data_IF_855875732432
#
_entry.id   IF_855875732432
#
_cell.length_a   1.000
_cell.length_b   1.000
_cell.length_c   1.000
_cell.angle_alpha   90.00
_cell.angle_beta   90.00
_cell.angle_gamma   90.00
#
_symmetry.space_group_name_H-M   'P 1'
#
loop_
_entity.id
_entity.type
_entity.pdbx_description
1 polymer ?
#
# COMPACT_ATOMS: atom_id res chain seq x y z
N UNK A 1 14.61 -47.06 10.37
CA UNK A 1 14.30 -46.18 10.60
C UNK A 1 13.11 -45.46 10.48
N UNK A 2 12.42 -45.27 10.89
CA UNK A 2 11.20 -44.37 10.20
C UNK A 2 10.80 -42.50 10.61
N UNK A 3 11.15 -41.82 9.30
CA UNK A 3 10.91 -40.53 9.09
C UNK A 3 9.83 -40.14 9.86
N UNK A 4 10.36 -38.93 10.73
CA UNK A 4 9.29 -38.43 11.47
C UNK A 4 8.21 -37.51 10.69
N UNK A 5 6.94 -37.68 11.68
CA UNK A 5 5.98 -37.33 11.02
C UNK A 5 6.12 -35.56 11.00
N UNK A 6 5.81 -35.10 9.32
CA UNK A 6 5.76 -34.15 8.88
C UNK A 6 4.56 -33.25 9.53
N UNK A 7 4.89 -32.38 9.98
CA UNK A 7 3.59 -31.17 10.87
C UNK A 7 2.69 -31.05 9.73
N UNK A 8 1.54 -31.93 9.70
CA UNK A 8 0.12 -31.86 8.65
C UNK A 8 -0.20 -30.17 8.82
N UNK A 9 -0.19 -29.26 7.74
CA UNK A 9 -0.81 -28.05 8.00
C UNK A 9 -2.23 -28.71 7.90
N UNK A 10 -3.33 -28.53 9.26
CA UNK A 10 -4.72 -28.15 9.51
C UNK A 10 -5.49 -27.67 7.81
N UNK A 11 -5.82 -28.65 6.79
CA UNK A 11 -6.30 -28.27 5.52
C UNK A 11 -7.83 -27.20 6.01
N UNK A 12 -7.84 -26.01 6.43
CA UNK A 12 -8.37 -24.88 6.94
C UNK A 12 -9.40 -25.05 5.09
N UNK A 13 -11.00 -25.92 5.14
CA UNK A 13 -11.62 -25.41 4.31
C UNK A 13 -12.56 -24.18 4.74
N UNK A 14 -11.59 -23.47 3.14
CA UNK A 14 -12.38 -22.36 2.89
C UNK A 14 -13.91 -22.63 2.27
N UNK A 15 -15.07 -22.93 3.29
CA UNK A 15 -16.22 -23.15 2.87
C UNK A 15 -16.64 -21.91 3.84
N UNK A 16 -16.45 -20.86 3.97
CA UNK A 16 -17.75 -19.35 4.27
C UNK A 16 -18.25 -18.64 2.71
N UNK A 17 -19.50 -18.20 2.77
CA UNK A 17 -19.94 -17.59 1.55
C UNK A 17 -19.04 -16.40 2.12
N UNK A 18 -17.74 -15.88 1.54
CA UNK A 18 -17.20 -14.28 1.26
C UNK A 18 -17.91 -13.21 1.33
N UNK A 19 -17.39 -12.12 2.28
CA UNK A 19 -18.04 -10.99 2.32
C UNK A 19 -18.99 -11.00 0.86
N UNK A 20 -20.25 -9.75 0.90
CA UNK A 20 -21.07 -9.85 0.27
C UNK A 20 -20.27 -8.43 -0.40
N UNK A 21 -19.75 -8.20 -1.46
CA UNK A 21 -19.37 -6.61 -1.77
C UNK A 21 -20.15 -5.51 -1.61
N UNK A 22 -21.42 -5.53 -2.12
CA UNK A 22 -22.48 -4.43 -2.20
C UNK A 22 -22.75 -4.59 -0.61
N UNK A 23 -23.11 -4.45 0.20
CA UNK A 23 -22.64 -4.82 1.60
C UNK A 23 -21.62 -3.84 2.13
N UNK A 24 -20.66 -4.52 1.85
CA UNK A 24 -19.28 -4.08 2.28
C UNK A 24 -19.39 -1.96 1.58
N UNK A 25 -19.59 -2.72 0.10
CA UNK A 25 -20.16 -0.93 -0.35
C UNK A 25 -20.71 0.20 -0.09
N UNK A 26 -22.03 -0.44 0.47
CA UNK A 26 -23.14 0.43 1.42
C UNK A 26 -22.68 0.81 2.96
N UNK A 27 -21.61 0.41 3.39
CA UNK A 27 -21.42 0.59 4.81
C UNK A 27 -20.53 1.88 4.37
N UNK A 28 -19.20 0.94 3.55
CA UNK A 28 -18.05 2.24 3.32
C UNK A 28 -18.27 3.71 2.76
N UNK A 29 -18.76 3.55 1.61
CA UNK A 29 -19.19 4.64 0.47
C UNK A 29 -19.68 5.89 1.19
N UNK A 30 -20.47 5.72 1.88
CA UNK A 30 -21.09 7.16 2.78
C UNK A 30 -19.72 8.12 3.96
N UNK A 31 -18.87 7.05 4.14
CA UNK A 31 -17.43 7.55 4.77
C UNK A 31 -16.58 8.01 3.84
N UNK A 32 -16.43 7.40 2.92
CA UNK A 32 -15.62 8.09 1.24
C UNK A 32 -16.09 9.12 0.59
N UNK A 33 -17.32 9.63 0.79
CA UNK A 33 -18.41 10.84 0.33
C UNK A 33 -17.87 11.50 1.26
N UNK A 34 -17.91 11.47 2.48
CA UNK A 34 -17.44 12.77 3.73
C UNK A 34 -16.05 12.98 3.34
N UNK A 35 -15.10 11.75 3.86
CA UNK A 35 -13.25 12.25 2.89
C UNK A 35 -13.31 12.89 1.90
N UNK A 36 -13.83 12.77 1.26
CA UNK A 36 -13.56 13.53 -0.57
C UNK A 36 -14.11 15.02 0.02
N UNK A 37 -15.03 14.92 0.29
CA UNK A 37 -15.60 16.54 0.99
C UNK A 37 -14.40 17.67 1.02
N UNK A 38 -13.50 16.51 2.08
CA UNK A 38 -12.32 17.45 2.82
C UNK A 38 -10.66 17.64 2.34
N UNK A 39 -10.75 16.31 1.35
CA UNK A 39 -9.48 15.82 0.55
C UNK A 39 -8.93 17.01 -0.05
N UNK A 40 -9.52 18.13 -0.62
CA UNK A 40 -8.85 19.01 -0.97
C UNK A 40 -8.02 20.02 0.02
N UNK A 41 -9.05 20.47 1.13
CA UNK A 41 -8.57 20.93 1.88
C UNK A 41 -7.30 20.72 2.84
N UNK A 42 -7.85 19.59 3.00
CA UNK A 42 -6.21 18.61 3.69
C UNK A 42 -5.18 18.62 3.04
N UNK A 43 -4.96 18.45 1.62
CA UNK A 43 -4.15 18.79 0.86
C UNK A 43 -3.08 20.07 1.12
N UNK A 44 -4.11 21.10 0.59
CA UNK A 44 -3.84 22.77 0.75
C UNK A 44 -3.05 23.04 1.92
N UNK A 45 -3.52 22.65 3.40
CA UNK A 45 -3.13 23.14 4.31
C UNK A 45 -2.55 21.93 4.86
N UNK A 46 -1.99 21.06 4.90
CA UNK A 46 -1.10 20.44 4.92
C UNK A 46 -1.92 19.28 6.29
N UNK A 47 -3.21 18.85 6.57
CA UNK A 47 -3.97 18.77 7.84
C UNK A 47 -3.52 17.10 7.64
N UNK A 48 -3.13 16.49 8.53
CA UNK A 48 -3.07 15.09 8.70
C UNK A 48 -4.57 14.58 8.51
N UNK A 49 -4.93 13.20 8.32
CA UNK A 49 -6.87 12.70 8.30
C UNK A 49 -6.89 11.72 9.36
N UNK A 50 -6.14 12.32 10.48
CA UNK A 50 -6.38 11.68 11.61
C UNK A 50 -8.00 11.07 11.59
N UNK A 51 -8.96 11.83 11.83
CA UNK A 51 -10.28 11.51 12.25
C UNK A 51 -10.79 10.57 11.39
N UNK A 52 -10.68 10.89 9.91
CA UNK A 52 -11.14 10.37 8.66
C UNK A 52 -10.36 8.62 8.55
N UNK A 53 -9.18 8.47 9.28
CA UNK A 53 -8.61 6.95 9.34
C UNK A 53 -9.52 6.51 10.97
N UNK A 54 -9.66 7.46 12.05
CA UNK A 54 -10.22 6.68 13.02
C UNK A 54 -11.56 6.31 12.44
N UNK A 55 -12.56 7.08 11.92
CA UNK A 55 -13.65 6.63 11.85
C UNK A 55 -13.60 5.56 10.60
N UNK A 56 -12.69 5.48 9.95
CA UNK A 56 -12.73 4.05 9.12
C UNK A 56 -12.62 3.14 10.13
N UNK A 57 -11.35 3.01 11.00
CA UNK A 57 -11.39 2.05 11.59
C UNK A 57 -12.59 1.47 12.19
N UNK A 58 -13.03 2.70 13.30
CA UNK A 58 -14.10 2.53 13.50
C UNK A 58 -15.45 1.99 13.37
N UNK A 59 -15.10 2.18 12.07
CA UNK A 59 -16.29 1.12 10.94
C UNK A 59 -15.97 0.17 10.74
N UNK A 60 -14.81 -0.59 10.85
CA UNK A 60 -14.03 -2.19 10.48
C UNK A 60 -13.48 -2.34 9.45
N UNK A 61 -13.35 -1.14 9.25
CA UNK A 61 -11.89 -1.24 7.50
C UNK A 61 -10.99 -1.76 7.59
N UNK A 62 -10.14 -1.29 8.88
CA UNK A 62 -9.02 -2.27 9.17
C UNK A 62 -9.14 -3.70 9.39
N UNK A 63 -10.00 -4.50 9.66
CA UNK A 63 -10.84 -5.41 9.92
C UNK A 63 -11.04 -6.08 8.90
N UNK A 64 -11.13 -5.53 7.53
CA UNK A 64 -11.93 -6.54 6.48
C UNK A 64 -11.06 -7.76 6.07
N UNK A 65 -10.68 -7.96 6.36
CA UNK A 65 -9.38 -9.05 5.64
C UNK A 65 -9.73 -10.21 6.71
N UNK A 66 -9.70 -10.31 8.00
CA UNK A 66 -10.10 -10.82 9.05
C UNK A 66 -11.22 -11.63 8.47
N UNK A 67 -11.03 -12.80 8.67
CA UNK A 67 -12.09 -14.05 8.73
C UNK A 67 -13.77 -13.53 9.67
N UNK A 68 -14.68 -14.03 8.88
CA UNK A 68 -16.50 -13.86 9.85
C UNK A 68 -15.62 -14.09 11.25
N UNK A 69 -15.72 -15.56 11.47
CA UNK A 69 -15.88 -16.44 12.62
C UNK A 69 -14.61 -15.74 13.50
N UNK A 70 -13.35 -14.62 13.26
CA UNK A 70 -12.82 -13.99 14.42
C UNK A 70 -13.19 -13.00 14.60
N UNK A 71 -14.59 -12.17 14.11
CA UNK A 71 -15.03 -10.58 14.09
C UNK A 71 -14.91 -10.32 12.90
N UNK A 72 -13.91 -10.12 11.81
CA UNK A 72 -13.71 -9.55 10.35
C UNK A 72 -14.73 -9.40 9.68
N UNK A 73 -14.86 -8.90 8.56
CA UNK A 73 -16.08 -8.86 7.32
C UNK A 73 -15.76 -9.89 6.36
N UNK A 74 -14.41 -10.69 6.55
CA UNK A 74 -13.66 -11.78 5.40
C UNK A 74 -13.60 -11.65 4.30
N UNK A 75 -13.49 -10.51 4.06
CA UNK A 75 -13.23 -9.66 2.16
C UNK A 75 -12.59 -10.29 1.78
N UNK A 76 -12.57 -11.12 0.52
CA UNK A 76 -11.46 -11.29 -0.22
C UNK A 76 -10.26 -10.30 -0.75
N UNK A 77 -9.47 -10.15 -1.70
CA UNK A 77 -8.39 -9.38 -1.87
C UNK A 77 -8.91 -8.43 -3.18
N UNK A 78 -9.49 -9.20 -3.95
CA UNK A 78 -10.63 -8.35 -5.07
C UNK A 78 -11.46 -7.55 -4.62
N UNK A 79 -12.07 -7.55 -3.40
CA UNK A 79 -12.48 -6.69 -2.74
C UNK A 79 -11.89 -5.67 -2.31
N UNK A 80 -11.02 -6.27 -1.14
CA UNK A 80 -10.15 -4.98 -0.68
C UNK A 80 -9.39 -3.85 -1.67
N UNK A 81 -9.24 -4.20 -2.74
CA UNK A 81 -8.25 -3.41 -3.60
C UNK A 81 -9.21 -2.86 -4.50
N UNK A 82 -10.74 -3.12 -4.59
CA UNK A 82 -12.02 -2.32 -5.24
C UNK A 82 -12.29 -1.55 -4.03
N UNK A 83 -12.51 -1.89 -2.79
CA UNK A 83 -12.82 -0.57 -1.89
C UNK A 83 -11.26 0.07 -1.41
N UNK A 84 -9.91 -0.12 -1.51
CA UNK A 84 -8.74 0.73 -1.72
C UNK A 84 -8.91 1.61 -2.85
N UNK A 85 -9.45 1.30 -3.98
CA UNK A 85 -9.44 2.02 -5.16
C UNK A 85 -10.64 3.26 -5.04
N UNK A 86 -11.55 3.08 -4.54
CA UNK A 86 -12.78 3.89 -3.61
C UNK A 86 -13.09 4.88 -3.04
N UNK A 87 -11.70 4.37 -1.93
CA UNK A 87 -11.08 5.35 -0.69
C UNK A 87 -10.07 6.19 -1.64
N UNK A 88 -9.08 5.88 -2.70
CA UNK A 88 -8.28 6.97 -3.36
C UNK A 88 -8.92 7.62 -4.29
N UNK A 89 -10.19 6.94 -4.81
CA UNK A 89 -10.78 8.56 -5.60
C UNK A 89 -11.59 8.95 -4.58
N UNK A 90 -11.56 8.85 -3.30
CA UNK A 90 -11.78 9.96 -1.85
C UNK A 90 -10.87 11.14 -1.81
N UNK A 91 -9.81 9.72 -0.92
CA UNK A 91 -8.34 11.02 -1.13
C UNK A 91 -7.16 9.68 -1.23
N UNK A 92 -6.81 9.98 -2.18
CA UNK A 92 -5.32 8.97 -2.04
C UNK A 92 -4.29 8.83 -1.05
N UNK A 93 -4.26 9.07 0.17
CA UNK A 93 -3.43 9.58 0.61
C UNK A 93 -3.75 8.40 1.74
N UNK A 94 -4.96 8.06 2.04
CA UNK A 94 -5.81 6.92 3.19
C UNK A 94 -5.27 5.26 2.75
N UNK A 95 -5.27 5.46 1.99
CA UNK A 95 -5.07 3.72 1.40
C UNK A 95 -3.50 3.57 1.53
N UNK A 96 -2.21 5.12 1.01
CA UNK A 96 -1.60 4.74 1.12
C UNK A 96 -0.90 4.79 2.73
N UNK A 97 -1.71 5.82 3.16
CA UNK A 97 -1.28 5.22 5.07
C UNK A 97 -1.75 4.18 5.30
N UNK A 98 -3.01 3.69 4.98
CA UNK A 98 -2.87 1.99 5.35
C UNK A 98 -2.62 0.93 4.74
N UNK A 99 -1.28 1.08 3.76
CA UNK A 99 -0.80 0.04 2.83
C UNK A 99 -0.33 -0.65 4.24
N UNK A 100 0.54 -0.56 5.02
CA UNK A 100 1.20 -1.39 5.90
C UNK A 100 0.14 -2.27 6.56
N UNK A 101 -0.37 -1.29 7.33
CA UNK A 101 -1.89 -2.21 7.58
C UNK A 101 -2.33 -3.21 6.79
N UNK A 102 -2.96 -2.76 6.03
CA UNK A 102 -3.81 -4.23 5.16
C UNK A 102 -2.26 -5.47 4.85
N UNK A 103 -1.05 -4.98 4.82
CA UNK A 103 -0.12 -5.85 4.57
C UNK A 103 0.07 -6.58 5.91
N UNK A 104 0.35 -6.00 6.71
CA UNK A 104 0.81 -7.03 8.21
C UNK A 104 -0.79 -7.77 8.48
N UNK A 105 -2.16 -7.43 8.23
CA UNK A 105 -2.76 -8.35 8.65
C UNK A 105 -2.77 -9.62 7.33
N UNK A 106 -2.71 -9.08 6.46
CA UNK A 106 -2.25 -10.16 5.38
C UNK A 106 -1.32 -11.59 5.58
N UNK A 107 0.04 -10.48 6.41
CA UNK A 107 0.80 -11.71 7.02
C UNK A 107 0.26 -12.37 7.94
N UNK A 108 -0.48 -11.88 8.83
CA UNK A 108 -0.80 -12.51 10.18
C UNK A 108 -1.88 -13.32 9.95
N UNK A 109 -2.37 -13.38 8.47
CA UNK A 109 -3.48 -14.58 8.15
C UNK A 109 -3.31 -15.53 7.23
N UNK A 110 -1.78 -15.74 7.15
CA UNK A 110 -0.82 -16.78 6.03
C UNK A 110 0.03 -17.67 7.38
N UNK A 111 -0.11 -17.02 8.65
CA UNK A 111 1.14 -17.25 9.64
C UNK A 111 0.53 -18.41 10.62
N UNK A 112 1.20 -19.09 10.61
CA UNK A 112 0.50 -20.61 11.52
C UNK A 112 0.98 -20.40 12.76
N UNK A 113 1.91 -19.20 13.27
CA UNK A 113 2.16 -19.06 14.81
C UNK A 113 1.06 -18.97 15.81
N UNK A 114 1.49 -19.21 17.24
CA UNK A 114 0.03 -18.46 18.06
C UNK A 114 -0.36 -17.11 18.31
N UNK A 115 0.44 -16.49 17.83
CA UNK A 115 0.33 -14.83 17.57
C UNK A 115 -0.86 -14.56 17.04
N UNK A 116 -1.23 -15.64 16.02
CA UNK A 116 -2.26 -15.05 14.84
C UNK A 116 -3.50 -14.93 15.25
N UNK A 117 -4.28 -15.41 16.39
CA UNK A 117 -5.29 -14.90 16.86
C UNK A 117 -5.28 -13.52 17.66
N UNK A 118 -3.97 -13.85 18.59
CA UNK A 118 -3.91 -12.60 19.16
C UNK A 118 -3.91 -11.28 18.18
N UNK A 119 -3.42 -11.12 17.12
CA UNK A 119 -3.57 -10.32 15.82
C UNK A 119 -4.78 -9.88 15.49
N UNK A 120 -5.22 -10.99 15.15
CA UNK A 120 -6.95 -10.95 14.54
C UNK A 120 -7.79 -10.15 15.64
N UNK A 121 -7.47 -10.30 16.90
CA UNK A 121 -8.43 -9.38 17.94
C UNK A 121 -8.27 -7.72 17.84
N UNK A 122 -6.98 -7.81 17.82
CA UNK A 122 -6.24 -6.22 17.89
C UNK A 122 -6.74 -5.63 16.90
N UNK A 123 -6.80 -6.61 15.16
CA UNK A 123 -7.25 -5.86 14.22
C UNK A 123 -8.84 -5.54 14.24
N UNK A 124 -9.51 -6.08 14.92
CA UNK A 124 -10.92 -6.15 15.21
C UNK A 124 -11.63 -5.34 16.41
N UNK A 125 -10.30 -4.98 17.39
CA UNK A 125 -10.54 -4.30 18.21
C UNK A 125 -10.15 -2.33 17.74
N UNK A 126 -9.73 -2.19 16.34
CA UNK A 126 -9.11 -1.07 15.97
C UNK A 126 -7.81 -0.55 16.30
N UNK A 127 -6.92 -1.78 16.25
CA UNK A 127 -6.03 -1.01 16.74
C UNK A 127 -5.12 -1.32 14.91
N UNK A 128 -4.16 -0.32 14.85
CA UNK A 128 -3.63 -0.30 13.24
C UNK A 128 -2.27 -0.45 13.06
N UNK A 129 -1.89 -0.92 12.28
CA UNK A 129 0.06 -1.18 12.04
C UNK A 129 0.30 -0.10 10.92
N UNK A 130 1.24 0.69 11.27
CA UNK A 130 2.39 1.42 9.71
C UNK A 130 3.73 0.84 9.91
N UNK A 131 4.48 1.27 9.41
CA UNK A 131 5.32 0.70 8.61
C UNK A 131 7.16 1.68 8.83
N UNK A 132 8.17 1.09 9.29
CA UNK A 132 9.18 1.96 9.56
C UNK A 132 10.10 0.64 8.77
N UNK A 133 10.56 0.65 7.57
CA UNK A 133 11.51 0.38 6.81
C UNK A 133 12.51 0.15 6.29
N UNK A 134 12.76 1.31 5.56
CA UNK A 134 13.61 1.95 4.81
C UNK A 134 14.26 3.32 5.47
N UNK A 135 15.64 3.09 5.56
CA UNK A 135 16.93 4.05 6.01
C UNK A 135 17.33 4.94 4.74
N UNK A 136 17.75 6.51 5.64
CA UNK A 136 18.48 6.85 4.63
C UNK A 136 20.15 7.12 5.29
N UNK A 137 20.65 7.52 4.01
CA UNK A 137 22.26 7.86 4.62
C UNK A 137 23.13 6.65 3.79
N UNK A 138 24.44 6.48 4.35
CA UNK A 138 25.09 6.28 4.17
C UNK A 138 25.02 4.36 4.53
N UNK A 139 24.32 3.54 4.50
CA UNK A 139 23.82 2.53 5.15
C UNK A 139 24.41 1.36 3.63
N UNK A 140 25.31 0.76 4.09
CA UNK A 140 25.78 -0.25 3.22
C UNK A 140 24.41 -1.57 2.36
N UNK A 141 24.83 -1.63 1.31
CA UNK A 141 23.92 -2.54 0.46
C UNK A 141 23.63 -3.64 1.15
N UNK A 142 22.20 -4.16 1.38
CA UNK A 142 22.08 -5.51 2.33
C UNK A 142 22.14 -4.62 3.83
N UNK A 143 22.92 -3.99 4.13
CA UNK A 143 22.96 -3.56 5.91
C UNK A 143 21.75 -3.15 6.70
N UNK A 144 21.47 -3.12 7.33
CA UNK A 144 20.44 -2.72 8.26
C UNK A 144 21.06 -2.21 9.58
N UNK A 145 21.06 -0.02 9.88
CA UNK A 145 21.05 0.56 10.55
C UNK A 145 20.39 0.00 11.88
N UNK A 146 18.91 -0.11 12.16
CA UNK A 146 18.33 -0.23 13.03
C UNK A 146 18.44 -1.87 13.39
N UNK A 147 18.89 -1.39 14.95
CA UNK A 147 19.09 -2.79 15.48
C UNK A 147 18.13 -3.02 16.68
N UNK A 148 17.57 -4.59 17.04
CA UNK A 148 17.08 -5.11 17.73
C UNK A 148 18.30 -6.27 18.87
N UNK A 149 18.37 -5.79 20.07
CA UNK A 149 19.35 -6.30 20.88
C UNK A 149 18.62 -6.88 21.84
N UNK A 150 18.75 -7.99 22.39
CA UNK A 150 18.20 -8.83 23.72
C UNK A 150 18.56 -8.63 24.88
N UNK A 151 17.47 -7.91 25.78
CA UNK A 151 18.18 -8.00 27.48
C UNK A 151 19.10 -8.87 27.95
N UNK A 152 19.91 -7.80 28.54
CA UNK A 152 20.84 -9.14 29.38
C UNK A 152 20.77 -9.30 30.55
N UNK A 153 20.28 -10.87 31.03
CA UNK A 153 19.81 -11.00 32.25
C UNK A 153 18.54 -10.30 32.86
N UNK A 154 18.22 -11.02 33.79
CA UNK A 154 17.16 -10.60 35.25
C UNK A 154 15.95 -11.78 34.45
N UNK A 155 14.49 -10.92 35.29
CA UNK A 155 13.41 -11.27 34.43
C UNK A 155 12.53 -10.97 33.53
N UNK A 156 13.13 -9.77 32.80
CA UNK A 156 13.14 -9.33 31.17
C UNK A 156 13.81 -9.98 30.06
N UNK A 157 12.65 -10.67 29.54
CA UNK A 157 13.24 -11.79 28.42
C UNK A 157 13.50 -10.80 27.09
N UNK A 158 12.33 -9.68 27.05
CA UNK A 158 12.52 -8.58 25.87
C UNK A 158 13.66 -8.42 25.28
N UNK A 159 13.32 -7.55 24.11
CA UNK A 159 14.17 -7.06 23.40
C UNK A 159 14.20 -5.54 23.61
N UNK A 160 14.88 -4.80 22.94
CA UNK A 160 15.54 -3.40 22.98
C UNK A 160 15.21 -2.86 21.19
N UNK A 161 14.83 -2.19 20.90
CA UNK A 161 14.78 -1.44 19.20
C UNK A 161 15.72 -0.40 19.27
N UNK A 162 16.78 -0.03 18.46
CA UNK A 162 17.17 1.45 18.27
C UNK A 162 17.74 1.47 16.64
N UNK A 163 17.07 2.85 16.22
CA UNK A 163 17.46 3.57 15.09
C UNK A 163 16.76 4.01 14.81
N UNK A 164 16.92 4.82 13.28
CA UNK A 164 15.86 5.94 12.80
C UNK A 164 15.75 5.48 11.18
N UNK A 165 14.38 5.44 10.93
CA UNK A 165 13.35 5.37 9.59
C UNK A 165 13.11 6.34 9.34
N UNK A 166 12.90 6.32 8.13
CA UNK A 166 12.61 7.60 6.96
C UNK A 166 11.79 6.43 5.91
N UNK A 167 10.66 7.31 5.57
CA UNK A 167 9.20 6.85 4.78
C UNK A 167 8.49 6.25 5.65
N UNK A 168 8.21 6.75 7.00
CA UNK A 168 7.59 5.57 8.31
C UNK A 168 5.78 5.94 8.17
N UNK A 169 5.86 5.72 6.59
CA UNK A 169 4.41 5.67 5.78
C UNK A 169 3.06 5.51 6.88
N UNK A 170 2.29 6.07 7.43
CA UNK A 170 1.22 5.59 8.37
C UNK A 170 1.68 5.23 10.12
N UNK A 171 2.67 5.45 10.77
CA UNK A 171 3.43 5.14 11.82
C UNK A 171 2.52 6.17 12.53
N UNK A 172 2.48 7.56 11.68
CA UNK A 172 2.01 8.60 13.16
C UNK A 172 0.80 8.38 13.31
N UNK A 173 -0.02 7.85 12.68
CA UNK A 173 -1.21 7.27 13.07
C UNK A 173 -1.72 6.19 13.90
N UNK A 174 -1.07 5.08 13.33
CA UNK A 174 -1.09 3.85 14.00
C UNK A 174 -0.84 3.61 16.15
N UNK A 175 -0.72 2.28 15.98
CA UNK A 175 -1.02 1.80 17.53
C UNK A 175 0.40 0.95 17.54
N UNK A 176 0.81 0.11 16.30
CA UNK A 176 1.97 -0.55 16.21
C UNK A 176 2.41 -0.38 15.30
N UNK A 177 3.80 -0.75 14.87
CA UNK A 177 5.16 -0.59 13.99
C UNK A 177 5.70 -1.72 13.32
N UNK A 178 5.51 -1.93 12.29
CA UNK A 178 6.42 -3.36 11.30
C UNK A 178 7.25 -1.98 10.80
N UNK A 179 8.63 -3.09 11.59
CA UNK A 179 10.22 -2.02 11.41
C UNK A 179 10.55 -3.35 11.08
N UNK A 180 11.74 -3.52 10.43
CA UNK A 180 12.78 -3.97 9.47
C UNK A 180 13.85 -3.67 10.42
N UNK A 181 14.16 -4.62 10.96
CA UNK A 181 15.76 -4.38 11.67
C UNK A 181 16.18 -5.89 11.57
N UNK A 182 17.52 -5.08 12.37
CA UNK A 182 18.63 -6.56 12.05
C UNK A 182 19.47 -6.95 13.61
N UNK A 183 18.73 -8.02 14.41
CA UNK A 183 19.28 -8.93 15.33
C UNK A 183 21.13 -8.75 15.60
N UNK A 184 21.24 -8.31 16.81
CA UNK A 184 22.49 -7.98 17.32
C UNK A 184 23.41 -9.37 17.76
N UNK A 185 22.86 -9.89 18.26
CA UNK A 185 23.05 -11.54 18.40
C UNK A 185 23.26 -12.54 17.63
N UNK A 186 22.70 -12.75 16.75
CA UNK A 186 22.90 -13.66 15.95
C UNK A 186 22.57 -12.78 13.89
N UNK A 187 22.98 -11.84 13.62
CA UNK A 187 22.35 -11.04 12.95
C UNK A 187 21.52 -10.88 12.02
N UNK A 188 20.40 -11.97 12.28
CA UNK A 188 19.09 -12.54 11.51
C UNK A 188 18.49 -10.70 11.50
N UNK A 189 17.85 -10.78 10.08
CA UNK A 189 16.93 -10.03 9.68
C UNK A 189 15.34 -10.14 10.13
N UNK A 190 14.80 -9.07 10.86
CA UNK A 190 13.64 -9.19 11.32
C UNK A 190 12.64 -8.07 11.62
N UNK A 191 11.25 -8.17 11.42
CA UNK A 191 10.28 -7.53 11.94
C UNK A 191 9.96 -7.19 13.34
N UNK A 192 10.85 -6.07 14.26
CA UNK A 192 10.16 -5.82 14.89
C UNK A 192 8.74 -5.09 15.66
N UNK A 193 7.74 -5.47 15.79
CA UNK A 193 6.97 -4.88 15.64
C UNK A 193 6.32 -4.21 16.91
N UNK A 194 6.85 -3.07 16.97
CA UNK A 194 6.57 -1.89 18.17
C UNK A 194 5.73 -1.48 18.60
N UNK A 195 5.15 -1.28 19.84
CA UNK A 195 4.34 -0.40 20.36
C UNK A 195 4.55 1.12 20.21
N UNK A 196 3.64 2.22 19.04
CA UNK A 196 3.85 2.92 19.03
C UNK A 196 3.90 4.71 20.03
N UNK A 197 3.05 3.86 21.26
CA UNK A 197 3.11 4.93 22.19
C UNK A 197 3.85 4.59 23.80
N UNK A 198 4.52 3.86 23.45
CA UNK A 198 5.70 3.65 24.15
C UNK A 198 7.18 5.28 24.12
N UNK A 199 7.45 5.01 25.65
CA UNK A 199 9.12 5.74 25.89
C UNK A 199 10.04 5.40 24.94
N UNK A 200 10.96 6.05 24.21
CA UNK A 200 11.92 5.86 23.06
C UNK A 200 11.01 5.77 21.64
N UNK A 201 9.90 5.76 21.44
CA UNK A 201 9.30 6.37 19.85
C UNK A 201 9.07 7.54 19.93
N UNK A 202 9.02 8.19 18.47
CA UNK A 202 8.49 9.28 18.12
C UNK A 202 8.69 9.51 17.05
N UNK A 203 7.72 9.62 16.40
CA UNK A 203 7.23 10.38 14.65
C UNK A 203 6.98 11.80 14.42
N UNK A 204 7.90 11.97 13.30
CA UNK A 204 7.80 13.18 13.05
C UNK A 204 7.05 13.37 11.38
N UNK A 205 6.20 14.77 11.12
CA UNK A 205 5.60 14.76 10.16
C UNK A 205 6.42 15.74 9.48
N UNK A 206 7.70 15.38 8.53
CA UNK A 206 8.62 15.86 7.97
C UNK A 206 8.69 15.18 6.31
N UNK A 207 8.02 14.60 5.83
CA UNK A 207 7.55 14.18 4.38
C UNK A 207 7.95 15.41 3.70
N UNK A 208 9.01 16.13 3.10
CA UNK A 208 9.08 16.63 2.32
C UNK A 208 8.80 16.41 0.39
N UNK A 209 7.95 15.72 0.10
CA UNK A 209 7.26 15.38 -0.98
C UNK A 209 6.69 16.36 -1.41
N UNK A 210 6.27 16.53 -2.74
CA UNK A 210 5.27 17.23 -3.31
C UNK A 210 3.92 16.93 -3.20
N UNK A 211 3.72 15.53 -3.37
CA UNK A 211 2.07 14.61 -3.56
C UNK A 211 2.26 13.76 -2.05
N UNK A 212 1.25 12.94 -2.27
CA UNK A 212 1.24 12.28 -0.99
C UNK A 212 1.31 12.80 0.48
N UNK A 213 1.08 14.11 0.57
CA UNK A 213 1.80 15.14 1.96
C UNK A 213 1.10 14.75 3.18
N UNK A 214 0.06 14.24 3.24
CA UNK A 214 -0.73 14.00 4.30
C UNK A 214 -0.80 12.29 4.53
N UNK A 215 0.08 11.50 4.11
CA UNK A 215 0.47 10.09 4.46
C UNK A 215 0.81 9.84 5.52
N UNK A 216 1.46 10.88 6.34
CA UNK A 216 2.69 10.72 7.78
C UNK A 216 3.64 9.60 7.47
N UNK A 217 4.22 9.92 6.02
CA UNK A 217 5.59 9.11 5.58
C UNK A 217 6.92 9.67 6.36
N UNK A 218 7.24 10.76 7.50
CA UNK A 218 8.18 11.86 7.50
C UNK A 218 9.34 9.93 8.52
N UNK A 219 10.22 11.12 9.66
CA UNK A 219 11.07 10.11 10.13
C UNK A 219 9.92 9.42 11.49
N UNK A 220 10.68 8.15 11.79
CA UNK A 220 10.37 7.52 12.66
C UNK A 220 12.28 6.95 13.92
N UNK A 221 11.70 7.32 14.69
CA UNK A 221 13.03 6.81 15.83
C UNK A 221 13.16 6.47 16.45
N UNK A 222 13.87 5.60 17.15
CA UNK A 222 13.66 4.27 18.07
C UNK A 222 15.03 4.58 19.13
N UNK A 223 14.63 4.86 20.37
CA UNK A 223 15.96 5.22 21.14
C UNK A 223 15.43 3.97 22.77
N UNK A 224 16.02 2.51 22.33
CA UNK A 224 15.80 1.83 23.67
C UNK A 224 14.23 1.41 23.68
N UNK A 225 13.25 1.52 22.61
CA UNK A 225 12.08 0.94 22.54
C UNK A 225 12.28 -0.56 22.87
N UNK A 226 10.86 -0.91 24.10
CA UNK A 226 10.74 -2.25 24.12
C UNK A 226 10.07 -2.78 22.64
N UNK A 227 10.47 -4.06 23.23
CA UNK A 227 9.72 -5.10 21.83
C UNK A 227 9.51 -6.42 22.72
N UNK A 228 8.44 -6.95 22.72
CA UNK A 228 8.19 -8.35 23.45
C UNK A 228 8.74 -9.24 22.38
N UNK A 229 9.32 -10.37 22.75
CA UNK A 229 10.06 -11.87 22.34
C UNK A 229 8.65 -12.12 20.98
N UNK A 230 7.83 -12.26 21.43
CA UNK A 230 6.28 -12.37 20.32
C UNK A 230 6.56 -11.40 19.06
N UNK A 231 6.97 -10.48 19.14
CA UNK A 231 6.99 -9.38 18.31
C UNK A 231 8.02 -9.03 17.57
N UNK A 232 9.05 -9.87 17.60
CA UNK A 232 10.17 -10.27 16.77
C UNK A 232 9.63 -11.47 15.90
N UNK A 233 9.76 -10.85 14.78
CA UNK A 233 9.23 -11.91 13.61
C UNK A 233 10.53 -12.30 12.54
N UNK A 234 11.16 -13.41 12.40
CA UNK A 234 12.13 -13.52 11.03
C UNK A 234 11.13 -13.41 10.22
N UNK A 235 12.37 -12.35 9.04
CA UNK A 235 11.98 -11.76 7.87
C UNK A 235 11.38 -12.85 7.44
N UNK A 236 12.21 -13.54 6.77
CA UNK A 236 12.15 -15.04 5.77
C UNK A 236 10.70 -15.53 6.37
N UNK A 237 10.32 -15.55 7.61
CA UNK A 237 8.68 -16.27 7.64
C UNK A 237 7.61 -15.56 7.33
N UNK A 238 7.77 -13.93 7.01
CA UNK A 238 6.84 -13.34 6.44
C UNK A 238 5.89 -14.03 4.70
N UNK A 239 4.94 -13.47 4.40
CA UNK A 239 3.92 -14.26 3.33
C UNK A 239 4.71 -13.73 1.76
N UNK A 240 5.06 -14.60 1.09
CA UNK A 240 5.69 -14.70 0.22
C UNK A 240 5.20 -13.72 -0.94
N UNK A 241 4.16 -13.35 -1.47
CA UNK A 241 3.69 -12.50 -1.92
C UNK A 241 3.46 -10.85 -1.67
N UNK A 242 4.21 -10.06 -0.52
CA UNK A 242 4.29 -9.24 0.28
C UNK A 242 4.68 -8.13 -0.14
N UNK A 243 5.75 -8.13 -1.71
CA UNK A 243 6.31 -7.02 -2.10
C UNK A 243 5.40 -6.40 -3.35
N UNK A 244 4.43 -8.02 -3.89
CA UNK A 244 3.66 -8.08 -5.02
C UNK A 244 2.01 -7.16 -4.35
N UNK A 245 1.64 -7.51 -3.08
CA UNK A 245 0.70 -6.59 -2.29
C UNK A 245 1.51 -5.07 -1.84
N UNK A 246 2.24 -4.72 -1.39
CA UNK A 246 2.47 -3.56 -1.27
C UNK A 246 2.57 -2.41 -2.81
N UNK A 247 2.71 -3.38 -3.98
CA UNK A 247 2.73 -2.57 -5.42
C UNK A 247 1.10 -2.34 -5.40
N UNK A 248 0.59 -3.17 -4.95
CA UNK A 248 -1.27 -3.14 -5.42
C UNK A 248 -2.00 -2.10 -5.23
N UNK A 249 -1.88 -2.02 -3.70
CA UNK A 249 -1.87 -0.69 -2.81
C UNK A 249 -1.60 0.63 -3.89
N UNK A 250 -0.38 0.42 -4.28
CA UNK A 250 -0.09 2.08 -5.09
C UNK A 250 -0.95 1.94 -6.15
N UNK A 251 -1.33 1.01 -7.12
CA UNK A 251 -2.02 0.65 -8.01
C UNK A 251 -3.62 1.03 -7.81
N UNK A 252 -4.11 1.03 -6.68
CA UNK A 252 -5.04 1.24 -6.30
C UNK A 252 -5.31 2.94 -6.19
N UNK A 253 -4.23 3.44 -5.25
CA UNK A 253 -4.22 4.73 -5.58
C UNK A 253 -3.90 5.70 -6.37
N UNK A 254 -3.08 4.82 -7.91
CA UNK A 254 -2.64 5.16 -9.30
C UNK A 254 -4.50 5.52 -9.73
N UNK A 255 -4.76 4.12 -9.33
CA UNK A 255 -6.39 4.08 -10.03
C UNK A 255 -7.22 4.94 -9.36
N UNK A 256 -7.70 5.18 -8.48
CA UNK A 256 -8.28 6.33 -7.45
C UNK A 256 -8.29 7.43 -7.73
N UNK A 257 -6.76 7.83 -8.29
CA UNK A 257 -6.26 9.15 -8.40
C UNK A 257 -6.91 10.05 -9.93
N UNK A 258 -6.92 8.82 -11.37
CA UNK A 258 -7.44 8.97 -12.06
C UNK A 258 -9.19 9.07 -12.30
N UNK A 259 -10.03 8.26 -11.49
CA UNK A 259 -11.41 9.04 -11.06
C UNK A 259 -11.44 9.37 -10.51
N UNK A 260 -10.78 10.17 -9.75
CA UNK A 260 -11.31 11.24 -8.73
C UNK A 260 -10.66 12.57 -9.70
N UNK A 261 -9.85 12.82 -10.35
CA UNK A 261 -9.40 13.50 -11.56
C UNK A 261 -10.83 13.98 -12.67
N UNK A 262 -11.07 12.95 -13.07
CA UNK A 262 -12.54 12.61 -14.07
C UNK A 262 -13.57 13.39 -14.02
N UNK A 263 -13.58 12.53 -12.06
CA UNK A 263 -15.07 13.08 -11.61
C UNK A 263 -14.94 14.59 -11.33
N UNK A 264 -14.09 15.50 -10.35
CA UNK A 264 -13.96 16.73 -10.30
C UNK A 264 -13.74 17.98 -11.51
N UNK A 265 -12.99 17.08 -12.43
CA UNK A 265 -12.93 17.95 -14.07
C UNK A 265 -14.29 18.19 -14.45
N UNK A 266 -14.94 16.55 -14.88
CA UNK A 266 -16.55 16.71 -15.52
C UNK A 266 -17.15 17.57 -14.59
N UNK A 267 -17.63 17.74 -13.38
CA UNK A 267 -18.16 18.68 -12.67
C UNK A 267 -17.45 19.86 -12.96
N UNK A 268 -16.67 20.73 -12.98
CA UNK A 268 -16.23 21.46 -13.26
C UNK A 268 -16.57 22.14 -14.81
N UNK A 269 -16.48 21.52 -15.79
CA UNK A 269 -16.78 21.25 -17.21
C UNK A 269 -18.65 21.46 -17.02
N UNK A 270 -19.32 20.76 -16.57
CA UNK A 270 -20.55 20.96 -16.37
C UNK A 270 -21.23 22.08 -15.74
N UNK A 271 -20.51 23.08 -14.62
CA UNK A 271 -20.72 23.97 -14.32
C UNK A 271 -20.07 25.34 -14.75
N UNK A 272 -19.30 24.90 -15.65
CA UNK A 272 -19.03 26.36 -16.59
C UNK A 272 -19.51 27.11 -17.51
N UNK A 273 -20.24 28.37 -17.23
CA UNK A 273 -20.91 29.03 -17.59
C UNK A 273 -19.91 29.69 -19.18
N UNK A 274 -18.63 30.33 -19.13
CA UNK A 274 -17.88 30.85 -20.52
C UNK A 274 -17.84 29.73 -21.45
N UNK A 275 -17.74 30.48 -22.57
CA UNK A 275 -17.16 29.83 -23.90
C UNK A 275 -15.90 30.78 -24.66
N UNK A 276 -15.77 29.89 -25.55
CA UNK A 276 -14.89 29.93 -26.29
C UNK A 276 -15.46 30.54 -27.90
N UNK A 277 -15.04 31.39 -28.68
CA UNK A 277 -15.62 31.89 -29.85
C UNK A 277 -15.21 30.89 -31.09
N UNK A 278 -14.37 30.11 -31.21
CA UNK A 278 -13.82 29.24 -31.59
C UNK A 278 -14.18 27.89 -30.88
N UNK A 279 -15.18 27.54 -29.88
CA UNK A 279 -15.61 26.11 -29.73
C UNK A 279 -16.57 25.60 -30.46
N UNK A 280 -17.21 24.65 -30.77
CA UNK A 280 -17.86 23.89 -31.38
C UNK A 280 -19.34 23.84 -30.81
N UNK A 281 -20.13 24.37 -29.82
CA UNK A 281 -20.52 24.14 -29.21
C UNK A 281 -21.75 25.64 -28.54
N UNK A 282 -22.69 26.23 -28.12
CA UNK A 282 -23.10 27.24 -27.28
C UNK A 282 -22.83 26.69 -25.71
N UNK A 283 -22.50 25.67 -25.44
CA UNK A 283 -21.96 25.32 -24.23
C UNK A 283 -21.08 24.51 -23.73
N UNK A 284 -20.03 25.07 -22.88
CA UNK A 284 -18.67 23.95 -23.18
C UNK A 284 -18.93 22.34 -22.25
N UNK A 285 -20.08 22.10 -21.81
CA UNK A 285 -19.88 20.44 -21.65
C UNK A 285 -20.88 20.15 -22.56
N UNK A 286 -21.31 21.02 -23.92
CA UNK A 286 -21.93 20.77 -25.44
C UNK A 286 -20.80 20.14 -25.99
N UNK A 287 -19.44 21.04 -25.83
CA UNK A 287 -18.36 20.89 -27.00
C UNK A 287 -17.78 19.65 -26.88
N UNK A 288 -17.47 19.31 -28.32
CA UNK A 288 -17.22 17.44 -28.55
C UNK A 288 -15.79 17.22 -28.05
N UNK A 289 -15.13 18.35 -28.40
CA UNK A 289 -13.65 18.36 -27.84
C UNK A 289 -13.31 18.07 -26.80
N UNK A 290 -14.01 18.93 -25.77
CA UNK A 290 -14.13 18.89 -24.50
C UNK A 290 -14.53 17.46 -23.94
N UNK A 291 -15.84 17.34 -24.65
CA UNK A 291 -16.10 15.59 -24.18
C UNK A 291 -14.91 14.38 -24.67
N UNK A 292 -14.22 15.03 -25.68
CA UNK A 292 -13.52 13.71 -26.04
C UNK A 292 -12.29 13.38 -25.02
N UNK A 293 -11.63 14.97 -24.48
CA UNK A 293 -10.57 14.65 -23.30
C UNK A 293 -11.46 13.90 -22.18
N UNK A 294 -12.64 14.19 -21.76
CA UNK A 294 -12.99 13.93 -20.44
C UNK A 294 -13.48 11.83 -21.27
N UNK A 295 -13.83 12.17 -21.80
CA UNK A 295 -14.02 10.53 -22.88
C UNK A 295 -12.77 9.65 -22.86
N UNK A 296 -11.43 10.22 -23.15
CA UNK A 296 -10.78 9.09 -23.05
C UNK A 296 -10.02 9.29 -21.37
N UNK A 297 -10.03 10.24 -20.38
CA UNK A 297 -9.72 10.19 -18.94
C UNK A 297 -10.75 8.85 -18.50
N UNK A 298 -11.98 9.10 -18.58
CA UNK A 298 -12.60 8.01 -18.49
C UNK A 298 -12.38 6.32 -19.16
N UNK A 299 -11.80 6.79 -20.15
CA UNK A 299 -11.52 5.37 -20.63
C UNK A 299 -10.35 4.78 -19.85
N UNK A 300 -8.99 5.72 -19.56
CA UNK A 300 -7.89 5.22 -18.73
C UNK A 300 -8.66 5.08 -17.18
N UNK A 301 -9.55 5.66 -16.91
CA UNK A 301 -9.74 5.37 -15.59
C UNK A 301 -10.51 4.01 -15.19
N UNK A 302 -11.31 3.71 -16.54
CA UNK A 302 -12.11 1.68 -16.52
C UNK A 302 -10.62 0.57 -16.75
N UNK A 303 -9.60 1.32 -17.87
CA UNK A 303 -8.52 0.04 -18.13
C UNK A 303 -7.82 0.67 -16.62
N UNK A 304 -7.29 1.62 -15.87
CA UNK A 304 -6.56 1.23 -14.69
C UNK A 304 -7.07 0.75 -13.55
N UNK A 305 -8.91 0.23 -13.51
CA UNK A 305 -9.66 0.23 -12.62
C UNK A 305 -9.48 -2.08 -12.56
N UNK A 306 -9.70 -2.15 -14.05
CA UNK A 306 -9.20 -3.32 -14.47
C UNK A 306 -8.09 -4.09 -14.32
N UNK A 307 -7.22 -2.73 -14.64
CA UNK A 307 -5.89 -3.28 -14.93
C UNK A 307 -5.57 -3.47 -12.95
N UNK A 308 -6.03 -3.05 -12.00
CA UNK A 308 -5.87 -3.07 -10.67
C UNK A 308 -6.94 -4.56 -9.85
N UNK A 309 -7.86 -4.68 -10.20
CA UNK A 309 -8.66 -6.50 -10.39
C UNK A 309 -8.02 -7.31 -10.98
N UNK A 310 -6.87 -7.24 -11.90
CA UNK A 310 -6.99 -8.51 -13.01
C UNK A 310 -5.17 -9.02 -11.62
N UNK A 311 -4.44 -7.64 -11.05
CA UNK A 311 -3.44 -7.49 -10.01
C UNK A 311 -4.15 -8.54 -8.74
N UNK A 312 -5.25 -7.82 -8.34
CA UNK A 312 -6.13 -8.55 -6.76
C UNK A 312 -6.21 -10.02 -7.02
N UNK A 313 -6.74 -10.15 -8.14
CA UNK A 313 -7.00 -11.91 -8.31
C UNK A 313 -5.92 -12.82 -8.53
N UNK A 314 -4.50 -12.28 -9.00
CA UNK A 314 -3.74 -12.91 -8.65
C UNK A 314 -3.31 -12.88 -7.38
N UNK A 315 -3.15 -11.70 -6.09
CA UNK A 315 -2.83 -12.10 -5.28
C UNK A 315 -3.86 -12.84 -4.35
N UNK A 316 -5.20 -12.90 -4.97
CA UNK A 316 -5.96 -13.71 -4.23
C UNK A 316 -5.34 -15.27 -4.42
N UNK A 317 -5.07 -15.73 -5.51
CA UNK A 317 -4.83 -17.31 -5.94
C UNK A 317 -3.03 -17.46 -4.85
N UNK A 318 -2.13 -16.15 -4.90
CA UNK A 318 -0.95 -16.26 -3.91
C UNK A 318 -1.53 -16.31 -2.68
N UNK A 319 -2.27 -15.80 -2.10
CA UNK A 319 -2.99 -16.14 -0.89
C UNK A 319 -3.40 -17.37 -0.36
N UNK A 320 -4.16 -18.00 -1.58
CA UNK A 320 -4.56 -19.41 -1.00
C UNK A 320 -4.04 -20.52 -1.27
N UNK A 321 -2.94 -20.41 -2.19
CA UNK A 321 -1.68 -21.10 -2.39
C UNK A 321 -1.01 -21.38 -1.16
N UNK A 322 -0.89 -20.26 -0.05
CA UNK A 322 -0.58 -20.60 0.95
C UNK A 322 -1.18 -21.73 2.15
N UNK A 323 -2.48 -22.08 1.60
CA UNK A 323 -2.92 -23.17 2.52
C UNK A 323 -3.06 -24.47 1.54
N UNK A 324 -2.45 -24.55 0.62
CA UNK A 324 -2.59 -26.06 0.04
C UNK A 324 -1.33 -27.06 0.05
N UNK A 325 -0.84 -26.74 0.62
CA UNK A 325 0.30 -27.93 0.94
C UNK A 325 0.70 -28.29 0.19
N UNK A 326 1.21 -27.47 -1.89
CA UNK A 326 1.49 -28.02 -2.53
C UNK A 326 2.55 -26.32 -3.07
N UNK A 327 3.95 -26.66 -2.40
CA UNK A 327 4.49 -26.08 -2.28
C UNK A 327 4.93 -25.67 -3.89
N UNK A 328 5.31 -26.32 -4.81
CA UNK A 328 5.51 -25.99 -6.29
C UNK A 328 4.27 -25.06 -6.40
N UNK A 329 3.24 -25.38 -6.51
CA UNK A 329 1.51 -24.70 -6.31
C UNK A 329 2.08 -23.08 -6.03
N UNK A 330 2.40 -23.63 -4.59
CA UNK A 330 2.62 -21.87 -3.96
C UNK A 330 3.26 -21.10 -4.82
N UNK A 331 4.49 -21.67 -5.04
CA UNK A 331 5.16 -20.58 -5.51
C UNK A 331 5.05 -20.50 -7.42
N UNK A 332 4.68 -21.12 -7.82
CA UNK A 332 4.29 -20.76 -9.21
C UNK A 332 3.09 -19.39 -8.90
N UNK A 333 1.93 -19.56 -7.94
CA UNK A 333 1.10 -18.52 -7.97
C UNK A 333 2.12 -16.89 -7.14
N UNK A 334 3.05 -17.34 -6.23
CA UNK A 334 3.77 -16.02 -6.05
C UNK A 334 4.19 -15.70 -7.06
N UNK A 335 5.10 -16.67 -7.88
CA UNK A 335 5.74 -15.92 -9.12
C UNK A 335 4.81 -14.92 -10.11
N UNK A 336 3.79 -15.36 -10.55
CA UNK A 336 2.12 -14.89 -11.03
C UNK A 336 1.88 -13.51 -10.09
N UNK A 337 1.92 -13.82 -8.92
CA UNK A 337 1.53 -12.27 -8.24
C UNK A 337 2.24 -11.11 -8.70
N UNK A 338 3.37 -11.10 -8.37
CA UNK A 338 4.77 -10.39 -8.76
C UNK A 338 4.79 -10.10 -10.51
N UNK A 339 4.62 -11.39 -11.32
CA UNK A 339 4.99 -10.81 -12.79
C UNK A 339 3.52 -10.25 -13.02
N UNK A 340 2.09 -10.03 -12.79
CA UNK A 340 0.87 -9.36 -12.78
C UNK A 340 1.24 -8.28 -12.29
N UNK A 341 1.32 -7.82 -11.06
CA UNK A 341 1.86 -6.43 -10.61
C UNK A 341 3.00 -6.00 -11.18
N UNK A 342 4.02 -6.29 -11.67
CA UNK A 342 5.08 -5.52 -12.28
C UNK A 342 4.48 -5.25 -13.71
N UNK A 343 3.25 -5.96 -14.58
CA UNK A 343 2.88 -5.84 -15.45
C UNK A 343 1.77 -4.15 -15.33
N UNK A 344 1.21 -4.52 -14.53
CA UNK A 344 0.33 -3.62 -14.27
C UNK A 344 0.86 -1.64 -13.60
N UNK A 345 2.32 -2.49 -12.86
CA UNK A 345 3.18 -1.38 -12.94
C UNK A 345 3.89 -0.37 -13.89
N UNK A 346 3.74 -1.52 -14.60
CA UNK A 346 4.24 -0.65 -15.89
C UNK A 346 3.58 0.31 -16.33
N UNK A 347 2.10 -0.30 -16.80
CA UNK A 347 1.03 0.57 -17.44
C UNK A 347 0.88 1.34 -16.91
N UNK A 348 0.23 1.26 -15.36
CA UNK A 348 -0.42 2.28 -14.41
C UNK A 348 0.17 3.21 -14.09
N UNK A 349 1.45 3.52 -13.93
CA UNK A 349 2.86 4.17 -13.89
C UNK A 349 2.82 5.75 -14.91
N UNK A 350 2.67 5.03 -16.21
CA UNK A 350 2.59 5.41 -17.33
C UNK A 350 1.09 6.32 -17.41
N UNK A 351 -0.16 5.43 -17.37
CA UNK A 351 -1.23 5.80 -17.57
C UNK A 351 -1.42 6.63 -16.55
N UNK A 352 -1.67 6.66 -15.25
CA UNK A 352 -2.08 7.70 -14.21
C UNK A 352 -1.60 8.97 -14.53
N UNK A 353 -0.40 9.06 -14.61
CA UNK A 353 0.54 10.44 -14.84
C UNK A 353 -0.22 11.21 -16.19
N UNK A 354 -0.51 10.46 -16.93
CA UNK A 354 -0.65 11.33 -18.34
C UNK A 354 -2.23 11.67 -18.42
N UNK A 355 -3.17 10.76 -17.78
CA UNK A 355 -4.93 11.11 -17.66
C UNK A 355 -4.92 11.96 -16.47
N UNK A 356 -3.83 12.13 -15.58
CA UNK A 356 -4.45 13.45 -14.92
C UNK A 356 -3.72 14.75 -15.03
N UNK A 357 -2.86 14.42 -16.09
CA UNK A 357 -2.61 15.87 -16.71
C UNK A 357 -3.04 16.18 -17.87
N UNK A 358 -3.62 15.05 -18.79
CA UNK A 358 -4.22 15.47 -19.78
C UNK A 358 -5.84 15.97 -19.55
N UNK A 359 -6.33 15.53 -18.63
CA UNK A 359 -7.51 16.01 -17.66
C UNK A 359 -7.51 17.82 -17.45
N UNK A 360 -6.15 18.49 -17.65
CA UNK A 360 -6.34 19.90 -17.34
C UNK A 360 -6.46 20.46 -19.27
N UNK A 361 -6.71 19.84 -19.93
CA UNK A 361 -7.02 20.32 -21.35
C UNK A 361 -8.75 20.57 -21.86
N UNK A 362 -9.51 20.00 -21.13
CA UNK A 362 -11.02 20.00 -20.79
C UNK A 362 -11.07 21.55 -19.86
N UNK A 363 -10.34 22.29 -19.28
CA UNK A 363 -10.28 23.42 -18.50
C UNK A 363 -9.87 24.89 -18.68
N UNK A 364 -8.86 24.68 -19.68
CA UNK A 364 -8.22 26.06 -19.79
C UNK A 364 -7.48 27.07 -18.73
N UNK A 365 -7.51 28.48 -18.61
CA UNK A 365 -6.33 28.19 -17.58
C UNK A 365 -7.23 29.00 -16.30
N UNK A 366 -8.51 28.88 -16.32
CA UNK A 366 -9.00 28.83 -15.04
C UNK A 366 -9.08 27.71 -14.09
N UNK A 367 -8.67 26.35 -15.13
CA UNK A 367 -8.18 24.93 -14.29
C UNK A 367 -6.96 24.65 -13.60
N UNK A 368 -5.99 25.76 -13.87
CA UNK A 368 -4.42 26.28 -13.06
C UNK A 368 -4.59 26.86 -12.08
N UNK A 369 -5.92 27.41 -11.62
CA UNK A 369 -5.83 28.21 -10.17
C UNK A 369 -5.70 27.42 -9.08
N UNK A 370 -4.82 28.00 -8.25
CA UNK A 370 -4.72 27.23 -6.82
C UNK A 370 -5.49 27.24 -5.77
N UNK A 371 -6.77 27.77 -6.01
CA UNK A 371 -7.99 27.33 -5.21
C UNK A 371 -8.58 26.24 -5.91
N UNK A 372 -8.25 25.69 -7.12
CA UNK A 372 -9.19 24.49 -7.69
C UNK A 372 -8.37 23.17 -7.05
N UNK A 373 -6.96 23.23 -6.97
CA UNK A 373 -6.06 22.14 -6.38
C UNK A 373 -5.95 21.29 -7.00
N UNK A 374 -6.42 20.90 -8.51
CA UNK A 374 -6.93 19.97 -9.05
C UNK A 374 -5.13 19.02 -9.38
N UNK A 375 -4.11 20.17 -9.37
CA UNK A 375 -2.77 19.87 -9.66
C UNK A 375 -2.40 18.79 -8.80
N UNK A 376 -3.19 18.58 -7.50
CA UNK A 376 -2.92 17.12 -6.64
C UNK A 376 -3.04 16.10 -6.74
N UNK A 377 -4.02 16.12 -7.73
CA UNK A 377 -4.31 14.76 -8.57
C UNK A 377 -3.07 13.91 -9.30
N UNK A 378 -2.40 14.97 -10.19
CA UNK A 378 -0.83 14.58 -10.60
C UNK A 378 0.11 14.74 -9.59
N UNK A 379 -0.03 15.75 -8.85
CA UNK A 379 1.10 15.51 -7.75
C UNK A 379 1.19 14.09 -6.95
N UNK A 380 -0.31 13.40 -6.12
CA UNK A 380 -0.39 12.41 -5.85
C UNK A 380 0.07 10.88 -6.52
N UNK A 381 -0.55 11.16 -7.71
CA UNK A 381 -0.49 10.21 -8.63
C UNK A 381 0.92 10.31 -9.23
N UNK A 382 1.82 11.19 -9.71
CA UNK A 382 2.99 11.19 -9.65
C UNK A 382 3.69 10.33 -8.55
N UNK A 383 3.71 10.56 -7.27
CA UNK A 383 4.12 10.54 -6.18
C UNK A 383 4.21 9.01 -5.83
N UNK A 384 3.29 8.36 -5.75
CA UNK A 384 2.90 7.31 -5.61
C UNK A 384 3.08 6.52 -6.44
N UNK A 385 3.11 7.04 -7.80
CA UNK A 385 3.91 6.10 -8.89
C UNK A 385 5.53 5.67 -9.06
N UNK A 386 6.22 7.09 -8.43
CA UNK A 386 7.99 6.88 -8.10
C UNK A 386 7.85 6.12 -6.62
N UNK A 387 7.36 5.82 -6.06
CA UNK A 387 7.27 4.64 -4.80
C UNK A 387 8.67 3.92 -4.95
N UNK A 388 8.61 2.90 -5.87
CA UNK A 388 9.63 2.48 -6.40
C UNK A 388 9.94 2.37 -7.66
N UNK A 389 11.54 2.37 -8.68
CA UNK A 389 11.63 2.86 -9.69
C UNK A 389 11.79 1.58 -10.63
N UNK A 390 10.13 1.74 -10.87
CA UNK A 390 9.05 0.91 -11.62
C UNK A 390 9.75 0.79 -13.52
N UNK A 391 10.81 1.46 -13.58
CA UNK A 391 11.21 1.53 -14.91
C UNK A 391 11.87 -0.09 -14.90
N UNK A 392 12.45 -0.43 -14.45
CA UNK A 392 12.95 -2.10 -13.94
C UNK A 392 12.46 -3.01 -14.00
N UNK A 393 10.77 -2.67 -13.89
CA UNK A 393 9.46 -3.55 -14.32
C UNK A 393 9.23 -3.81 -15.36
N UNK A 394 9.53 -3.37 -16.03
CA UNK A 394 9.65 -3.60 -17.64
C UNK A 394 10.68 -4.65 -18.21
N UNK A 395 12.08 -4.59 -17.74
CA UNK A 395 12.88 -5.53 -17.72
C UNK A 395 12.89 -6.74 -17.01
N UNK A 396 11.74 -6.95 -15.99
CA UNK A 396 11.91 -7.98 -15.02
C UNK A 396 10.94 -9.22 -16.52
N UNK A 397 9.39 -8.14 -16.55
CA UNK A 397 8.76 -8.91 -17.54
C UNK A 397 9.13 -9.45 -19.17
N UNK A 398 9.73 -8.72 -19.35
CA UNK A 398 10.56 -8.86 -20.89
C UNK A 398 11.58 -9.91 -20.85
N UNK A 399 12.35 -10.17 -19.64
CA UNK A 399 13.08 -11.54 -19.20
C UNK A 399 12.36 -12.32 -19.03
N UNK A 400 11.55 -12.54 -18.04
CA UNK A 400 10.56 -13.61 -17.85
C UNK A 400 9.96 -13.90 -19.11
N UNK A 401 9.19 -12.77 -20.00
CA UNK A 401 8.58 -13.57 -21.53
C UNK A 401 9.63 -14.33 -22.46
N UNK A 402 11.00 -13.70 -22.44
CA UNK A 402 11.91 -13.96 -22.73
C UNK A 402 12.18 -15.76 -22.66
N UNK A 403 13.29 -15.64 -22.00
CA UNK A 403 13.94 -16.59 -21.43
C UNK A 403 13.10 -17.36 -19.77
N UNK A 404 11.94 -16.99 -19.59
CA UNK A 404 11.84 -17.68 -18.26
C UNK A 404 11.83 -17.64 -17.33
N UNK A 405 12.62 -16.52 -17.09
CA UNK A 405 13.62 -15.94 -15.37
C UNK A 405 12.49 -15.67 -14.36
N UNK A 406 12.33 -16.08 -13.23
CA UNK A 406 11.00 -16.08 -12.45
C UNK A 406 11.47 -14.32 -11.79
N UNK A 407 10.75 -13.66 -11.75
CA UNK A 407 10.50 -12.79 -11.20
C UNK A 407 11.29 -12.22 -9.82
N UNK A 408 11.90 -11.46 -9.23
CA UNK A 408 12.44 -11.33 -8.05
C UNK A 408 11.52 -11.03 -7.41
N UNK A 409 11.26 -10.93 -5.89
CA UNK A 409 10.31 -11.28 -4.64
C UNK A 409 10.49 -10.01 -3.95
N UNK A 410 12.31 -9.83 -3.43
CA UNK A 410 12.57 -9.32 -2.89
C UNK A 410 13.77 -8.27 -3.26
N UNK A 411 14.57 -7.04 -2.57
CA UNK A 411 15.59 -6.42 -3.15
C UNK A 411 15.76 -5.58 -2.10
N UNK A 412 17.15 -5.32 -2.15
CA UNK A 412 17.86 -5.08 -1.35
C UNK A 412 18.02 -3.35 -1.58
N UNK A 413 18.34 -2.45 -0.84
CA UNK A 413 18.12 -0.99 -1.12
C UNK A 413 19.44 -0.68 0.00
N UNK A 414 20.25 0.38 -0.47
CA UNK A 414 21.51 0.54 0.02
C UNK A 414 22.68 1.34 -0.38
N UNK A 415 24.02 1.71 -0.23
CA UNK A 415 24.81 2.71 -0.56
C UNK A 415 25.34 1.34 -1.28
N UNK A 416 26.35 1.81 -2.66
CA UNK A 416 26.72 0.80 -3.41
C UNK A 416 28.24 0.62 -2.90
N UNK A 417 28.80 -0.65 -2.46
CA UNK A 417 30.36 -1.12 -1.81
C UNK A 417 31.43 0.24 -2.54
N UNK A 418 32.08 0.52 -1.87
CA UNK A 418 33.25 1.73 -2.47
C UNK A 418 34.10 0.81 -3.08
N UNK A 419 34.10 0.70 -4.22
CA UNK A 419 35.10 0.14 -4.87
C UNK A 419 34.17 -0.45 -6.14
N UNK A 420 35.46 -0.78 -7.60
CA UNK A 420 34.80 -0.90 -8.45
C UNK A 420 33.99 -2.26 -9.40
N UNK A 421 33.72 -2.91 -8.50
CA UNK A 421 32.55 -4.26 -8.16
C UNK A 421 31.35 -3.74 -8.48
N UNK A 422 30.57 -4.12 -9.54
CA UNK A 422 29.64 -3.89 -9.84
C UNK A 422 28.67 -5.26 -8.95
N UNK A 423 27.60 -4.52 -8.31
CA UNK A 423 26.39 -5.66 -7.43
C UNK A 423 26.74 -6.62 -8.44
N UNK A 424 26.41 -7.84 -7.20
CA UNK A 424 26.33 -9.22 -7.65
C UNK A 424 24.55 -9.47 -8.45
N UNK A 425 24.90 -10.25 -9.30
CA UNK A 425 23.53 -10.10 -10.41
C UNK A 425 23.13 -11.32 -9.71
N UNK A 426 21.92 -10.87 -8.87
CA UNK A 426 20.27 -11.46 -8.38
C UNK A 426 20.04 -12.02 -9.17
#
# INVERSE_FOLDING_TARGET
MPVPASLQRPAVAVTGAGADYDLLAVRFRPLFARIAEGASRREQEHELPRAEIRELIDAGFGALRVPVADGGSGASLPQLFRLLTELAAADPNLPQALRAHFAFVEDRLVSTGPQRSRWRARFVDGEIVGSSWTEVGAVPLGDVGTKVTRHAGGTDTGFSITGTKYYSTGSIFADWIDTFAQRTDNGVKVIAVVNAHQPGVTHRDDWDGFGQRTTGSGTSTFEQAHVDPENVIDFDTRFKYQTAFYQAVLLAVLAGSITAAEREVAQEVRNRTRIFSHGNASSFAADPQILQVIGQVSAAAYAADATVERAARALQLAHEGAFLGDDDEDERRNDAAELETAKAQVILSSLATHAVSDVFDALAASGVGRSKNFDRHWRNARTAANHNPWVFKARIVGDHSVNGTPPPRVWSIGAAPVGNTPPPRL
#
